data_IF_278691189578
#
_entry.id   IF_278691189578
#
_cell.length_a   1.000
_cell.length_b   1.000
_cell.length_c   1.000
_cell.angle_alpha   90.00
_cell.angle_beta   90.00
_cell.angle_gamma   90.00
#
_symmetry.space_group_name_H-M   'P 1'
#
loop_
_entity.id
_entity.type
_entity.pdbx_description
1 polymer ?
#
# COMPACT_ATOMS: atom_id res chain seq x y z
N UNK A 1 -13.57 5.61 4.26
CA UNK A 1 -13.24 4.68 3.57
C UNK A 1 -12.25 3.47 4.66
N UNK A 2 -12.90 2.14 3.94
CA UNK A 2 -13.16 0.86 5.24
C UNK A 2 -13.91 1.41 6.29
N UNK A 3 -15.05 1.05 6.32
CA UNK A 3 -16.29 1.19 7.08
C UNK A 3 -15.86 -0.38 7.85
N UNK A 4 -15.15 -0.89 9.13
CA UNK A 4 -14.90 -1.61 9.42
C UNK A 4 -14.45 -1.58 11.40
N UNK A 5 -14.38 -2.68 11.87
CA UNK A 5 -14.27 -1.93 13.44
C UNK A 5 -13.04 -1.86 14.12
N UNK A 6 -12.15 -1.82 13.12
CA UNK A 6 -10.60 -1.39 13.69
C UNK A 6 -10.74 -0.29 14.39
N UNK A 7 -11.45 1.01 14.33
CA UNK A 7 -11.72 2.48 14.67
C UNK A 7 -10.61 3.20 14.02
N UNK A 8 -10.11 2.72 12.71
CA UNK A 8 -9.07 4.04 12.20
C UNK A 8 -9.72 4.53 11.63
N UNK A 9 -10.93 4.15 10.80
CA UNK A 9 -11.62 5.35 9.68
C UNK A 9 -12.74 6.02 10.72
N UNK A 10 -12.77 7.45 11.02
CA UNK A 10 -13.45 8.36 11.53
C UNK A 10 -14.82 8.14 10.60
N UNK A 11 -15.11 7.41 9.66
CA UNK A 11 -16.41 7.60 9.11
C UNK A 11 -16.84 8.96 7.92
N UNK A 12 -16.32 9.82 8.20
CA UNK A 12 -16.42 11.03 7.33
C UNK A 12 -15.89 10.78 5.69
N UNK A 13 -15.41 9.80 5.65
CA UNK A 13 -15.19 9.09 3.70
C UNK A 13 -15.68 8.66 3.35
N UNK A 14 -17.28 9.04 2.81
CA UNK A 14 -17.86 8.22 2.76
C UNK A 14 -18.24 7.80 0.35
N UNK A 15 -17.46 9.07 0.15
CA UNK A 15 -17.58 8.99 -1.53
C UNK A 15 -16.14 8.44 -2.25
N UNK A 16 -15.38 8.16 -1.63
CA UNK A 16 -13.79 7.40 -1.51
C UNK A 16 -14.42 6.48 -1.13
N UNK A 17 -14.25 5.28 -2.23
CA UNK A 17 -13.55 3.90 -1.89
C UNK A 17 -12.11 3.21 -2.26
N UNK A 18 -11.89 2.39 -1.27
CA UNK A 18 -10.69 1.67 -0.77
C UNK A 18 -9.77 1.21 -2.57
N UNK A 19 -10.39 1.22 -3.52
CA UNK A 19 -10.08 0.58 -4.40
C UNK A 19 -9.14 1.63 -5.40
N UNK A 20 -9.60 3.26 -5.20
CA UNK A 20 -9.18 4.52 -5.69
C UNK A 20 -8.10 5.13 -4.95
N UNK A 21 -7.48 3.90 -3.87
CA UNK A 21 -6.42 4.56 -2.81
C UNK A 21 -5.12 3.65 -3.60
N UNK A 22 -4.27 4.43 -3.57
CA UNK A 22 -2.73 4.38 -3.35
C UNK A 22 -2.22 3.55 -2.25
N UNK A 23 -1.16 2.86 -2.42
CA UNK A 23 0.09 2.15 -0.67
C UNK A 23 0.85 3.68 -0.67
N UNK A 24 0.84 4.21 0.04
CA UNK A 24 2.06 5.11 0.35
C UNK A 24 3.21 4.62 0.09
N UNK A 25 4.26 5.25 -0.42
CA UNK A 25 5.41 4.87 -1.29
C UNK A 25 6.79 5.26 0.16
N UNK A 26 6.25 5.11 1.11
CA UNK A 26 7.16 5.50 1.96
C UNK A 26 8.69 4.83 2.16
N UNK A 27 10.15 5.06 2.62
CA UNK A 27 11.45 4.69 2.99
C UNK A 27 10.76 3.07 3.20
N UNK A 28 10.26 2.72 4.32
CA UNK A 28 10.03 1.30 4.92
C UNK A 28 9.33 0.33 3.62
N UNK A 29 8.18 0.70 3.31
CA UNK A 29 7.05 0.20 2.30
C UNK A 29 7.59 -0.21 0.81
N UNK A 30 8.75 1.15 0.69
CA UNK A 30 9.25 1.19 -1.26
C UNK A 30 10.50 -0.07 -0.52
N UNK A 31 11.50 0.15 0.68
CA UNK A 31 12.20 -1.22 0.64
C UNK A 31 11.89 -2.37 0.51
N UNK A 32 10.91 -2.73 1.31
CA UNK A 32 10.44 -3.65 1.76
C UNK A 32 10.02 -4.51 0.04
N UNK A 33 8.93 -3.63 -0.92
CA UNK A 33 8.43 -4.08 -2.00
C UNK A 33 9.54 -4.01 -2.83
N UNK A 34 10.59 -3.62 -2.59
CA UNK A 34 11.78 -4.19 -3.63
C UNK A 34 12.11 -5.12 -3.46
N UNK A 35 12.57 -5.13 -2.22
CA UNK A 35 13.16 -6.88 -1.39
C UNK A 35 12.08 -8.07 -2.45
N UNK A 36 10.52 -7.83 -2.14
CA UNK A 36 9.82 -8.62 -2.46
C UNK A 36 9.46 -8.78 -4.13
N UNK A 37 10.48 -7.98 -4.85
CA UNK A 37 10.35 -8.19 -6.27
C UNK A 37 8.71 -7.27 -6.93
N UNK A 38 7.90 -6.70 -6.37
CA UNK A 38 6.49 -6.00 -6.07
C UNK A 38 6.80 -4.38 -7.08
N UNK A 39 8.14 -4.16 -6.24
CA UNK A 39 8.38 -2.82 -7.16
C UNK A 39 10.03 -2.77 -7.69
N UNK A 40 10.55 -2.81 -8.64
CA UNK A 40 11.69 -2.67 -9.04
C UNK A 40 12.92 -1.47 -9.74
N UNK A 41 11.59 -0.20 -9.97
CA UNK A 41 12.08 1.13 -10.02
C UNK A 41 12.45 1.98 -8.76
N UNK A 42 13.80 2.75 -8.66
CA UNK A 42 15.04 2.62 -7.75
C UNK A 42 14.23 4.28 -7.17
N UNK A 43 13.84 5.49 -8.15
CA UNK A 43 13.28 6.76 -7.63
C UNK A 43 11.63 6.07 -6.56
N UNK A 44 11.64 6.99 -6.42
CA UNK A 44 10.38 7.03 -4.93
C UNK A 44 9.04 8.35 -6.38
N UNK A 45 8.63 7.87 -7.24
CA UNK A 45 8.28 9.03 -8.13
C UNK A 45 6.59 8.19 -8.47
N UNK A 46 5.96 8.81 -8.88
CA UNK A 46 4.57 8.40 -9.72
C UNK A 46 4.93 7.38 -10.27
N UNK A 47 6.12 7.34 -11.27
CA UNK A 47 5.82 5.41 -11.98
C UNK A 47 6.08 4.69 -11.38
N UNK A 48 7.32 4.84 -9.97
CA UNK A 48 7.08 3.94 -9.09
C UNK A 48 5.72 3.47 -7.87
N UNK A 49 4.99 4.37 -8.14
CA UNK A 49 3.74 4.55 -7.25
C UNK A 49 2.94 3.73 -8.04
N UNK A 50 3.00 4.07 -9.27
CA UNK A 50 1.95 2.97 -10.77
C UNK A 50 2.47 1.40 -10.61
N UNK A 51 3.96 1.45 -10.67
CA UNK A 51 4.09 0.12 -10.45
C UNK A 51 3.70 -0.86 -9.34
N UNK A 52 4.23 -0.10 -8.19
CA UNK A 52 3.41 -0.94 -6.91
C UNK A 52 1.93 -1.14 -7.00
N UNK A 53 1.39 -0.17 -7.54
CA UNK A 53 -0.31 -0.10 -7.20
C UNK A 53 -0.66 -1.18 -8.42
N UNK A 54 -0.08 -1.18 -9.65
CA UNK A 54 -0.10 -2.54 -10.26
C UNK A 54 0.25 -3.77 -10.02
N UNK A 55 1.22 -3.63 -8.98
CA UNK A 55 1.70 -5.19 -8.65
C UNK A 55 0.38 -5.42 -7.80
N UNK A 56 0.16 -4.60 -6.64
CA UNK A 56 -0.89 -5.00 -5.43
C UNK A 56 -2.68 -4.79 -6.10
N UNK A 57 -2.82 -4.33 -6.78
CA UNK A 57 -4.14 -4.91 -7.67
C UNK A 57 -4.23 -6.71 -8.11
N UNK A 58 -2.87 -6.76 -8.66
CA UNK A 58 -3.11 -8.54 -8.92
C UNK A 58 -3.65 -9.25 -7.87
N UNK A 59 -3.26 -8.67 -6.29
CA UNK A 59 -3.72 -9.81 -5.33
C UNK A 59 -5.26 -8.99 -4.80
N UNK A 60 -5.37 -7.86 -4.55
CA UNK A 60 -6.65 -7.28 -4.51
C UNK A 60 -6.77 -6.11 -5.24
N UNK A 61 -7.99 -6.08 -6.04
CA UNK A 61 -8.33 -4.85 -6.82
C UNK A 61 -8.95 -3.84 -6.01
N UNK A 62 -9.97 -4.49 -5.75
CA UNK A 62 -10.91 -3.86 -4.73
C UNK A 62 -10.48 -2.99 -3.59
N UNK A 63 -9.43 -3.40 -3.06
CA UNK A 63 -9.04 -2.46 -1.76
C UNK A 63 -7.42 -3.37 -1.92
N UNK A 64 -6.25 -1.97 -2.76
CA UNK A 64 -5.13 -2.90 -3.12
C UNK A 64 -4.11 -1.99 -1.72
N UNK A 65 -5.10 -0.88 -1.39
CA UNK A 65 -3.59 -0.08 0.02
C UNK A 65 -3.48 -0.94 1.19
N UNK A 66 -5.08 -1.86 1.52
CA UNK A 66 -4.43 -2.72 2.36
C UNK A 66 -3.26 -3.26 3.07
N UNK A 67 -2.39 -3.74 1.86
CA UNK A 67 -1.21 -4.40 2.02
C UNK A 67 0.24 -2.90 2.73
N UNK A 68 -0.33 -2.13 2.73
CA UNK A 68 0.67 -1.16 2.86
C UNK A 68 0.69 -1.08 4.87
N UNK A 69 0.41 -2.17 5.58
CA UNK A 69 0.19 -2.43 6.82
C UNK A 69 1.22 -3.45 7.24
N UNK A 70 1.00 -4.48 5.89
CA UNK A 70 2.27 -5.79 5.48
C UNK A 70 3.56 -5.07 5.61
N UNK A 71 3.60 -4.28 4.15
CA UNK A 71 4.54 -3.78 4.01
C UNK A 71 5.50 -3.27 4.55
N UNK A 72 4.85 -2.43 5.30
CA UNK A 72 5.54 -1.44 6.55
C UNK A 72 5.67 -2.27 7.62
N UNK A 73 5.22 -3.35 7.97
CA UNK A 73 5.25 -4.25 9.61
C UNK A 73 6.42 -4.93 9.06
N UNK A 74 7.01 -5.58 7.89
CA UNK A 74 7.97 -6.18 7.67
C UNK A 74 8.68 -5.50 7.31
N UNK A 75 9.07 -4.06 7.53
CA UNK A 75 10.43 -3.20 7.78
C UNK A 75 10.24 -2.75 8.61
N UNK A 76 9.22 -2.81 9.35
CA UNK A 76 9.70 -2.33 10.63
C UNK A 76 9.35 -3.57 12.43
N UNK A 77 8.96 -4.81 11.78
CA UNK A 77 8.97 -5.58 12.92
C UNK A 77 9.97 -6.53 12.78
N UNK A 78 9.92 -7.01 11.45
CA UNK A 78 10.68 -8.41 11.39
C UNK A 78 12.37 -8.52 10.44
N UNK A 79 12.93 -6.73 10.59
CA UNK A 79 14.17 -6.59 9.93
C UNK A 79 14.33 -6.27 8.72
N UNK A 80 13.49 -6.38 7.76
CA UNK A 80 13.15 -7.53 6.80
C UNK A 80 14.28 -6.43 5.48
#
# INVERSE_FOLDING_TARGET
VRDDNAGVDFGIWKNLSPSQLSCPLDVHSGNVARKLGLLKRKQNDAKALKELDTSLRKFDNSDPVKYDFALFGLGVFEGF
#
